data_IF_570322588150
#
_entry.id   IF_570322588150
#
_cell.length_a   1.000
_cell.length_b   1.000
_cell.length_c   1.000
_cell.angle_alpha   90.00
_cell.angle_beta   90.00
_cell.angle_gamma   90.00
#
_symmetry.space_group_name_H-M   'P 1'
#
loop_
_entity.id
_entity.type
_entity.pdbx_description
1 polymer ?
#
# COMPACT_ATOMS: atom_id res chain seq x y z
N UNK A 1 -6.27 -26.51 26.55
CA UNK A 1 -6.42 -24.57 26.08
C UNK A 1 -5.42 -24.00 26.50
N UNK A 2 -4.43 -24.22 25.50
CA UNK A 2 -3.57 -23.06 25.90
C UNK A 2 -3.43 -21.84 25.13
N UNK A 3 -3.73 -20.91 26.43
CA UNK A 3 -3.83 -19.33 25.94
C UNK A 3 -2.12 -19.37 25.53
N UNK A 4 -2.19 -19.23 24.21
CA UNK A 4 -0.95 -18.17 24.08
C UNK A 4 -1.05 -16.70 24.70
N UNK A 5 0.07 -16.34 25.18
CA UNK A 5 0.32 -15.04 25.57
C UNK A 5 0.30 -14.10 24.32
N UNK A 6 -0.18 -12.91 24.26
CA UNK A 6 0.54 -11.78 23.20
C UNK A 6 2.09 -11.90 23.22
N UNK A 7 2.53 -11.74 22.03
CA UNK A 7 3.47 -11.24 21.94
C UNK A 7 3.87 -9.95 22.23
N UNK A 8 4.58 -9.46 23.63
CA UNK A 8 5.16 -8.19 23.81
C UNK A 8 5.91 -7.54 23.36
N UNK A 9 6.33 -8.03 22.19
CA UNK A 9 7.52 -7.31 21.46
C UNK A 9 6.87 -6.41 20.42
N UNK A 10 7.25 -5.12 20.51
CA UNK A 10 7.03 -3.96 19.80
C UNK A 10 7.26 -4.57 18.27
N UNK A 11 6.64 -4.94 17.24
CA UNK A 11 7.17 -4.79 16.26
C UNK A 11 7.34 -3.56 15.95
N UNK A 12 8.87 -3.34 15.70
CA UNK A 12 9.55 -2.47 14.83
C UNK A 12 9.14 -2.46 13.66
N UNK A 13 7.92 -2.35 12.94
CA UNK A 13 7.32 -1.91 11.55
C UNK A 13 8.54 -0.51 10.72
N UNK A 14 9.20 -1.25 9.80
CA UNK A 14 9.85 -0.53 8.63
C UNK A 14 8.93 0.87 8.44
N UNK A 15 9.50 1.98 8.58
CA UNK A 15 8.61 3.40 7.99
C UNK A 15 8.95 3.69 6.61
N UNK A 16 7.59 3.04 5.72
CA UNK A 16 7.81 2.95 4.22
C UNK A 16 7.52 4.78 3.44
N UNK A 17 6.71 5.41 4.73
CA UNK A 17 5.92 7.23 4.11
C UNK A 17 6.03 7.82 5.30
N UNK A 18 6.67 8.91 5.27
CA UNK A 18 6.57 10.06 6.45
C UNK A 18 7.75 11.39 5.60
N UNK A 19 8.41 12.01 6.53
CA UNK A 19 9.23 12.54 6.68
C UNK A 19 10.98 12.10 6.89
N UNK A 20 11.93 12.01 6.30
CA UNK A 20 12.82 11.12 6.15
C UNK A 20 14.15 12.37 6.20
N UNK A 21 14.80 12.02 7.48
CA UNK A 21 15.97 12.87 7.35
C UNK A 21 17.38 12.35 6.70
N UNK A 22 17.73 12.89 5.69
CA UNK A 22 19.13 12.70 4.74
C UNK A 22 20.21 12.37 5.88
N UNK A 23 20.77 11.77 5.61
CA UNK A 23 21.84 11.71 6.30
C UNK A 23 23.36 12.31 5.66
N UNK A 24 23.60 12.76 6.27
CA UNK A 24 25.18 13.67 6.19
C UNK A 24 26.36 12.47 5.86
N UNK A 25 27.17 12.53 4.78
CA UNK A 25 28.14 11.75 4.16
C UNK A 25 27.58 10.86 3.22
N UNK A 26 29.03 9.65 2.93
CA UNK A 26 29.02 9.34 1.48
C UNK A 26 27.48 8.42 1.43
N UNK A 27 27.10 8.43 0.01
CA UNK A 27 25.42 7.34 -0.27
C UNK A 27 25.76 5.82 0.04
N UNK A 28 25.10 5.07 0.48
CA UNK A 28 25.21 3.84 0.47
C UNK A 28 24.92 3.11 -1.03
N UNK A 29 25.65 2.88 -1.39
CA UNK A 29 25.18 1.95 -2.87
C UNK A 29 24.56 0.64 -2.34
N UNK A 30 23.42 0.58 -3.26
CA UNK A 30 23.07 -0.80 -2.98
C UNK A 30 22.51 -1.31 -4.41
N UNK A 31 22.89 -2.92 -4.36
CA UNK A 31 22.94 -3.86 -5.86
C UNK A 31 21.61 -3.21 -6.32
N UNK A 32 21.37 -3.15 -7.47
CA UNK A 32 19.80 -3.17 -8.36
C UNK A 32 19.14 -3.82 -8.20
N UNK A 33 19.66 -5.27 -7.69
CA UNK A 33 18.50 -6.55 -7.48
C UNK A 33 17.67 -6.40 -6.02
N UNK A 34 18.05 -5.36 -5.49
CA UNK A 34 17.70 -4.98 -3.94
C UNK A 34 16.12 -3.85 -4.08
N UNK A 35 16.59 -3.34 -5.00
CA UNK A 35 15.28 -2.46 -5.15
C UNK A 35 14.36 -2.85 -6.08
N UNK A 36 12.73 -2.61 -5.58
CA UNK A 36 11.94 -3.18 -7.04
C UNK A 36 11.71 -2.04 -7.76
N UNK A 37 11.84 -0.70 -7.03
CA UNK A 37 11.02 0.32 -7.99
C UNK A 37 11.83 2.01 -7.42
N UNK A 38 11.98 2.76 -8.13
CA UNK A 38 11.86 4.27 -7.46
C UNK A 38 10.69 4.84 -7.05
N UNK A 39 10.85 5.43 -5.70
CA UNK A 39 9.66 5.85 -4.82
C UNK A 39 10.01 7.07 -5.45
N UNK A 40 9.06 8.17 -5.95
CA UNK A 40 8.39 9.63 -6.41
C UNK A 40 8.20 10.41 -4.84
N UNK A 41 9.26 11.20 -4.49
CA UNK A 41 8.88 11.71 -3.37
C UNK A 41 7.75 12.93 -3.59
N UNK A 42 7.14 13.05 -2.67
CA UNK A 42 6.47 14.60 -2.66
C UNK A 42 6.74 15.99 -2.20
N UNK A 43 8.06 16.04 -2.04
CA UNK A 43 8.74 17.25 -1.59
C UNK A 43 10.10 16.56 -1.28
N UNK A 44 10.75 17.41 -1.74
CA UNK A 44 12.43 17.47 -1.45
C UNK A 44 13.19 19.26 -0.96
N UNK A 45 12.99 18.81 0.38
CA UNK A 45 14.00 19.59 0.86
C UNK A 45 15.32 19.47 1.01
N UNK A 46 16.28 20.68 2.13
CA UNK A 46 17.82 20.51 2.01
C UNK A 46 18.11 19.49 2.79
N UNK A 47 17.60 18.61 3.53
CA UNK A 47 17.96 17.95 4.28
C UNK A 47 16.82 17.10 5.00
N UNK A 48 15.68 17.17 4.51
CA UNK A 48 14.72 16.45 4.54
C UNK A 48 13.97 16.03 3.29
N UNK A 49 13.48 14.96 2.70
CA UNK A 49 12.81 13.97 1.66
C UNK A 49 11.29 13.71 2.36
N UNK A 50 10.47 14.47 1.77
CA UNK A 50 9.07 14.08 2.17
C UNK A 50 8.86 12.82 1.47
N UNK A 51 7.86 11.39 1.57
CA UNK A 51 7.42 10.13 0.68
C UNK A 51 5.81 10.31 1.59
N UNK A 52 4.98 10.65 0.85
CA UNK A 52 3.69 10.35 1.19
C UNK A 52 2.84 9.46 -0.22
N UNK A 53 2.24 8.72 0.29
CA UNK A 53 1.37 8.14 -0.87
C UNK A 53 0.49 9.51 -1.48
N UNK A 54 0.50 8.73 -2.97
CA UNK A 54 0.03 9.88 -3.67
C UNK A 54 -1.33 9.37 -4.94
N UNK A 55 -2.65 10.00 -5.02
CA UNK A 55 -3.64 9.87 -5.43
C UNK A 55 -3.28 8.70 -6.92
N UNK A 56 -3.90 8.29 -7.17
CA UNK A 56 -3.67 7.00 -7.69
C UNK A 56 -2.68 6.16 -7.35
N UNK A 57 -1.53 6.18 -6.90
CA UNK A 57 -1.02 4.97 -6.39
C UNK A 57 -1.54 3.80 -5.58
N UNK A 58 -1.15 2.47 -5.80
CA UNK A 58 -1.63 1.45 -5.36
C UNK A 58 -0.36 1.20 -3.94
N UNK A 59 -1.38 0.62 -2.81
CA UNK A 59 -0.19 0.27 -1.35
C UNK A 59 -1.47 -0.83 -0.75
N UNK A 60 0.10 -1.70 -0.47
CA UNK A 60 -0.06 -2.23 0.86
C UNK A 60 -0.57 -2.26 2.03
N UNK A 61 -1.41 -1.97 2.45
CA UNK A 61 -1.89 -1.35 4.28
C UNK A 61 -2.42 -2.13 5.01
N UNK A 62 -1.75 -2.74 6.29
CA UNK A 62 -1.54 -3.06 7.62
C UNK A 62 -3.17 -2.78 8.19
N UNK A 63 -4.02 -4.37 8.14
CA UNK A 63 -5.25 -4.20 8.45
C UNK A 63 -5.24 -3.46 9.99
N UNK A 64 -6.04 -2.77 10.71
CA UNK A 64 -6.07 -2.24 11.80
C UNK A 64 -6.66 -2.89 12.68
N UNK A 65 -5.90 -3.54 13.56
CA UNK A 65 -6.06 -4.98 14.60
C UNK A 65 -5.37 -5.23 15.28
N UNK A 66 -5.21 -6.41 16.37
CA UNK A 66 -4.22 -6.79 17.28
C UNK A 66 -4.46 -8.26 16.33
N UNK A 67 -4.29 -8.31 15.24
CA UNK A 67 -3.57 -9.90 14.63
C UNK A 67 -1.96 -9.43 14.43
N UNK A 68 -1.74 -10.75 15.10
CA UNK A 68 -0.05 -10.94 15.02
C UNK A 68 0.00 -11.36 13.88
N UNK A 69 -0.49 -11.66 12.96
CA UNK A 69 -0.24 -12.24 11.14
C UNK A 69 -0.51 -10.85 10.71
N UNK A 70 0.81 -10.19 9.62
CA UNK A 70 0.72 -9.43 8.69
C UNK A 70 -0.16 -9.04 7.50
N UNK A 71 -1.42 -9.31 7.64
CA UNK A 71 -2.50 -9.10 7.08
C UNK A 71 -2.84 -7.69 6.13
N UNK A 72 -2.66 -7.72 5.47
CA UNK A 72 -2.79 -6.52 4.25
C UNK A 72 -4.00 -6.68 3.44
N UNK A 73 -4.65 -5.17 3.17
CA UNK A 73 -5.21 -4.80 2.43
C UNK A 73 -4.50 -4.26 1.69
N UNK A 74 -5.13 -4.34 0.03
CA UNK A 74 -4.39 -3.88 -1.17
C UNK A 74 -5.38 -2.62 -1.44
N UNK A 75 -4.75 -1.43 -1.68
CA UNK A 75 -5.72 0.03 -1.94
C UNK A 75 -5.32 1.02 -2.56
N UNK A 76 -5.97 1.53 -3.87
CA UNK A 76 -5.66 2.58 -4.36
C UNK A 76 -6.25 3.84 -3.76
N UNK A 77 -4.99 4.86 -3.27
CA UNK A 77 -5.45 6.08 -2.95
C UNK A 77 -5.96 7.39 -3.56
N UNK A 78 -7.44 7.93 -3.92
CA UNK A 78 -8.41 8.08 -4.28
C UNK A 78 -8.25 10.17 -3.74
N UNK A 79 -7.81 10.20 -2.86
CA UNK A 79 -7.32 11.58 -2.61
C UNK A 79 -5.83 11.36 -1.32
N UNK A 80 -4.74 12.14 -1.61
CA UNK A 80 -3.93 12.25 -0.62
C UNK A 80 -4.17 13.36 0.22
N UNK A 81 -3.00 13.84 1.03
CA UNK A 81 -2.69 14.52 2.20
C UNK A 81 -2.68 15.77 1.48
N UNK A 82 -2.58 16.05 0.27
CA UNK A 82 -2.35 17.76 -0.32
C UNK A 82 -3.39 18.30 0.64
N UNK A 83 -4.58 18.47 0.87
CA UNK A 83 -5.99 18.84 1.25
C UNK A 83 -6.13 19.11 2.51
N UNK A 84 -5.53 18.13 3.16
CA UNK A 84 -5.84 17.59 4.46
C UNK A 84 -5.00 16.88 5.74
N UNK A 85 -5.38 16.41 6.62
CA UNK A 85 -4.86 14.97 7.44
C UNK A 85 -5.45 13.58 7.36
N UNK A 86 -6.04 14.24 6.47
CA UNK A 86 -6.75 12.50 6.41
C UNK A 86 -6.37 11.87 4.80
N UNK A 87 -6.05 10.72 3.90
CA UNK A 87 -5.97 10.64 3.00
C UNK A 87 -7.13 9.40 2.70
N UNK A 88 -7.65 9.16 1.62
CA UNK A 88 -8.92 8.48 1.23
C UNK A 88 -8.43 7.52 0.42
N UNK A 89 -8.77 6.14 0.65
CA UNK A 89 -7.99 4.74 -0.17
C UNK A 89 -9.41 4.18 -0.27
N UNK A 90 -9.16 3.27 -1.18
CA UNK A 90 -10.42 2.34 -1.49
C UNK A 90 -9.97 0.63 -1.33
N UNK A 91 -10.49 0.23 -1.58
CA UNK A 91 -9.93 -1.51 -1.32
C UNK A 91 -9.85 -1.72 -2.31
N UNK A 92 -8.80 -2.91 -3.03
CA UNK A 92 -8.98 -3.74 -3.84
C UNK A 92 -8.68 -5.14 -3.97
N UNK A 93 -9.87 -5.77 -5.03
CA UNK A 93 -9.85 -7.25 -4.43
C UNK A 93 -9.06 -7.93 -5.81
N UNK A 94 -8.62 -9.14 -5.71
CA UNK A 94 -8.46 -10.05 -6.77
C UNK A 94 -8.80 -10.31 -7.76
N UNK A 95 -8.86 -10.43 -8.62
CA UNK A 95 -10.00 -10.89 -10.19
C UNK A 95 -9.46 -11.99 -11.05
N UNK A 96 -9.56 -13.28 -10.74
CA UNK A 96 -9.29 -14.49 -11.56
C UNK A 96 -7.82 -14.37 -10.99
N UNK A 97 -6.95 -13.98 -11.71
CA UNK A 97 -5.02 -14.42 -11.67
C UNK A 97 -4.74 -13.10 -10.49
N UNK A 98 -3.58 -13.72 -10.02
CA UNK A 98 -3.13 -13.49 -8.66
C UNK A 98 -2.69 -12.10 -9.06
N UNK A 99 -2.79 -11.20 -10.19
CA UNK A 99 -1.73 -10.16 -10.42
C UNK A 99 -3.22 -9.09 -10.50
N UNK A 100 -4.06 -9.29 -11.05
CA UNK A 100 -5.48 -9.08 -11.58
C UNK A 100 -6.40 -8.37 -10.47
N UNK A 101 -6.51 -7.04 -10.15
CA UNK A 101 -7.21 -6.29 -9.30
C UNK A 101 -8.07 -5.56 -9.23
N UNK A 102 -9.85 -5.35 -9.13
CA UNK A 102 -10.13 -4.49 -8.88
C UNK A 102 -10.94 -3.78 -7.96
N UNK A 103 -11.63 -2.60 -7.74
CA UNK A 103 -11.96 -1.99 -6.75
C UNK A 103 -13.27 -2.81 -6.20
N UNK A 104 -13.22 -2.97 -4.65
CA UNK A 104 -14.01 -4.12 -4.12
C UNK A 104 -15.41 -3.04 -4.08
N UNK A 105 -16.49 -3.62 -4.56
CA UNK A 105 -17.48 -2.77 -4.53
C UNK A 105 -18.19 -3.56 -3.33
N UNK A 106 -19.06 -2.65 -2.05
CA UNK A 106 -19.34 -3.14 -1.46
C UNK A 106 -20.89 -2.87 -1.57
N UNK A 107 -21.76 -3.99 -1.46
CA UNK A 107 -23.12 -3.52 -1.44
C UNK A 107 -23.72 -2.93 -0.73
N UNK A 108 -24.34 -1.19 -0.84
CA UNK A 108 -24.47 -0.45 0.25
C UNK A 108 -23.99 1.50 0.09
N UNK A 109 -24.35 2.05 0.10
CA UNK A 109 -24.52 3.92 -0.32
C UNK A 109 -23.30 4.41 0.14
N UNK A 110 -22.04 4.01 0.36
CA UNK A 110 -21.15 4.36 0.55
C UNK A 110 -20.24 3.46 -0.25
N UNK A 111 -19.87 3.44 -1.31
CA UNK A 111 -18.26 3.00 -1.99
C UNK A 111 -17.01 2.49 -0.94
N UNK A 112 -16.14 1.41 -0.31
CA UNK A 112 -15.83 1.06 0.74
C UNK A 112 -14.13 1.80 0.89
N UNK A 113 -14.56 3.32 0.31
CA UNK A 113 -13.67 4.33 1.02
C UNK A 113 -13.32 3.93 2.81
N UNK A 114 -11.63 4.09 2.48
CA UNK A 114 -11.15 3.98 3.69
C UNK A 114 -10.22 5.34 3.98
N UNK A 115 -10.79 5.95 5.56
CA UNK A 115 -10.39 7.52 5.50
C UNK A 115 -9.30 6.66 6.55
N UNK A 116 -7.79 7.78 6.45
CA UNK A 116 -6.32 7.51 6.81
C UNK A 116 -5.94 8.14 7.22
N UNK A 117 -6.24 9.09 8.40
CA UNK A 117 -5.67 9.61 9.10
C UNK A 117 -3.88 9.93 9.18
N UNK A 118 -3.48 10.74 8.97
CA UNK A 118 -2.09 10.83 8.82
C UNK A 118 -1.04 10.45 10.61
N UNK A 119 -2.18 10.70 11.56
CA UNK A 119 -1.40 9.62 12.55
C UNK A 119 -1.43 8.08 12.20
N UNK A 120 -2.18 7.74 11.66
CA UNK A 120 -2.12 5.91 11.09
C UNK A 120 -1.37 5.81 10.12
N UNK A 121 -0.21 6.76 9.40
CA UNK A 121 0.17 6.53 8.30
C UNK A 121 1.70 5.47 8.29
N UNK A 122 1.49 5.01 9.79
CA UNK A 122 2.06 3.65 9.88
C UNK A 122 1.72 2.68 9.09
N UNK A 123 -0.11 1.87 8.85
CA UNK A 123 -0.15 1.07 8.32
C UNK A 123 0.44 1.23 6.78
N UNK A 124 0.73 2.31 6.07
CA UNK A 124 0.94 1.97 4.64
C UNK A 124 2.15 0.71 4.95
N UNK A 125 2.43 -0.15 4.27
CA UNK A 125 3.45 -1.22 4.44
C UNK A 125 4.53 -1.31 3.15
N UNK A 126 4.09 -0.95 1.85
CA UNK A 126 4.98 -0.30 0.57
C UNK A 126 3.82 -0.24 0.05
N UNK A 127 4.80 0.66 -1.31
CA UNK A 127 3.68 1.07 -3.14
C UNK A 127 3.88 -0.38 -3.74
N UNK A 128 3.01 -0.64 -4.04
CA UNK A 128 2.56 -1.49 -5.07
C UNK A 128 2.85 -1.11 -6.57
N UNK A 129 3.69 -1.21 -7.34
CA UNK A 129 4.03 -1.63 -8.71
C UNK A 129 2.80 -1.71 -9.65
N UNK A 130 2.07 -0.78 -10.32
CA UNK A 130 0.94 -0.89 -10.54
C UNK A 130 0.39 -0.04 -12.24
N UNK A 131 -0.35 -0.88 -13.13
CA UNK A 131 -0.59 -0.60 -14.62
C UNK A 131 -2.12 -0.48 -14.37
N UNK A 132 -2.57 0.89 -14.54
CA UNK A 132 -4.37 0.91 -14.41
C UNK A 132 -4.54 0.55 -16.05
N UNK A 133 -5.23 -0.31 -16.33
CA UNK A 133 -6.34 -0.31 -17.68
C UNK A 133 -7.65 -0.09 -17.29
N UNK A 134 -7.46 0.77 -18.43
CA UNK A 134 -9.03 1.49 -18.55
C UNK A 134 -9.56 0.41 -19.67
N UNK A 135 -11.03 0.00 -19.92
CA UNK A 135 -11.33 -0.60 -20.66
C UNK A 135 -12.20 -0.21 -21.60
N UNK A 136 -11.76 -0.03 -22.94
CA UNK A 136 -12.48 0.15 -24.59
C UNK A 136 -13.44 -1.32 -24.30
N UNK A 137 -14.08 -0.64 -24.17
CA UNK A 137 -15.60 -1.55 -24.83
C UNK A 137 -15.80 -3.41 -24.62
N UNK A 138 -16.27 -3.88 -23.20
CA UNK A 138 -16.69 -4.97 -22.92
C UNK A 138 -17.26 -5.24 -21.54
N UNK A 139 -18.33 -4.67 -21.30
CA UNK A 139 -19.62 -5.12 -20.10
C UNK A 139 -19.21 -5.68 -19.15
N UNK A 140 -17.89 -6.15 -18.56
CA UNK A 140 -17.64 -6.63 -16.75
C UNK A 140 -17.32 -5.67 -16.37
N UNK A 141 -16.94 -4.42 -16.05
CA UNK A 141 -16.10 -4.02 -14.76
C UNK A 141 -16.79 -2.45 -15.49
N UNK A 142 -17.17 -1.88 -14.58
CA UNK A 142 -17.42 -0.11 -14.83
C UNK A 142 -15.85 -0.11 -13.96
N UNK A 143 -15.14 1.03 -14.50
CA UNK A 143 -13.94 1.04 -13.60
C UNK A 143 -12.78 0.94 -13.79
N UNK A 144 -12.42 -0.15 -14.66
CA UNK A 144 -11.28 -1.00 -15.15
C UNK A 144 -10.72 -1.80 -13.88
N UNK A 145 -9.06 -1.90 -14.59
CA UNK A 145 -8.70 -2.82 -13.29
C UNK A 145 -7.48 -2.14 -13.33
N UNK A 146 -6.79 -2.70 -12.61
CA UNK A 146 -4.97 -3.00 -12.41
C UNK A 146 -4.48 -3.86 -12.31
N UNK A 147 -3.45 -3.98 -12.95
CA UNK A 147 -2.12 -5.25 -13.13
C UNK A 147 -1.51 -4.61 -11.79
N UNK A 148 -0.89 -5.30 -10.78
CA UNK A 148 -0.01 -4.99 -9.73
C UNK A 148 1.57 -6.51 -10.60
N UNK A 149 2.57 -5.71 -10.14
CA UNK A 149 3.63 -6.38 -10.25
C UNK A 149 3.73 -7.37 -8.62
N UNK A 150 3.38 -8.85 -9.21
CA UNK A 150 3.69 -9.98 -7.96
C UNK A 150 4.36 -10.05 -7.51
N UNK A 151 5.70 -9.87 -7.65
CA UNK A 151 6.65 -9.85 -6.38
C UNK A 151 6.67 -9.03 -5.15
N UNK A 152 5.75 -7.62 -5.26
CA UNK A 152 5.17 -6.84 -4.75
C UNK A 152 3.99 -6.76 -3.76
N UNK A 153 2.72 -8.19 -4.16
CA UNK A 153 1.68 -8.62 -3.67
C UNK A 153 2.03 -8.97 -2.37
N UNK A 154 1.35 -8.89 -1.38
CA UNK A 154 1.82 -9.07 0.26
C UNK A 154 1.00 -10.35 0.14
N UNK A 155 1.66 -11.17 0.84
CA UNK A 155 2.23 -13.07 0.46
C UNK A 155 1.14 -13.40 1.07
N UNK A 156 0.08 -13.58 -0.02
CA UNK A 156 -0.90 -15.33 0.22
C UNK A 156 0.16 -16.70 0.07
N UNK A 157 0.76 -16.96 1.05
CA UNK A 157 1.19 -18.37 1.04
C UNK A 157 0.96 -18.92 -0.50
N UNK A 158 2.20 -19.22 -1.23
CA UNK A 158 1.64 -19.79 -2.14
C UNK A 158 2.43 -21.52 -2.04
N UNK A 159 1.78 -21.95 -1.67
CA UNK A 159 1.97 -23.76 -1.66
C UNK A 159 2.16 -23.78 -2.96
N UNK A 160 3.80 -24.47 -3.17
CA UNK A 160 3.85 -24.78 -4.37
C UNK A 160 4.19 -26.56 -3.90
N UNK A 161 3.39 -27.81 -4.15
CA UNK A 161 3.17 -28.47 -4.42
C UNK A 161 3.98 -29.21 -5.57
#
# INVERSE_FOLDING_TARGET
MELYRPSTEPATRSVSCGDFNLKSGRPKILPQASLSHQVKPFDIGKDIVKVYPKKGEIWALYKSGDSTKEEHDIVEVKEDYSNGEVLKAVALTAKGSSSLFMIQRKQGSNEGVIDIPKAEMSRFSHQIPAVKHEKRTTRLVEGGYWELDPEAIPCRTIVLD
#
